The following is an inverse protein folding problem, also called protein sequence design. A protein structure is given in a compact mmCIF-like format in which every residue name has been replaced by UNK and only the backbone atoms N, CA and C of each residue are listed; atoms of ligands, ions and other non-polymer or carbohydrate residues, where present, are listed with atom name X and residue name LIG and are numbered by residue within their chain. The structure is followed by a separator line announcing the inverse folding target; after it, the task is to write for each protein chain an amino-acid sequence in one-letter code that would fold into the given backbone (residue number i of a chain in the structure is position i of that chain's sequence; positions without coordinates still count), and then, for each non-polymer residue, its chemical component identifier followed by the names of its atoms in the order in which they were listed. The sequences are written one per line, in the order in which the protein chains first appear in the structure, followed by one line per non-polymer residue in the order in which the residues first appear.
data_IF_752110515932
#
_entry.id   IF_752110515932
#
_cell.length_a   1.000
_cell.length_b   1.000
_cell.length_c   1.000
_cell.angle_alpha   90.00
_cell.angle_beta   90.00
_cell.angle_gamma   90.00
#
_symmetry.space_group_name_H-M   'P 1'
#
loop_
_entity.id
_entity.type
_entity.pdbx_description
1 polymer ?
#
# COMPACT_ATOMS: atom_id res chain seq x y z
N UNK A 1 -17.32 9.49 -29.63
CA UNK A 1 -15.95 8.96 -29.39
C UNK A 1 -15.57 8.72 -28.35
N UNK A 2 -15.61 7.74 -27.30
CA UNK A 2 -15.47 8.10 -26.18
C UNK A 2 -13.98 7.64 -25.73
N UNK A 3 -13.25 8.32 -25.52
CA UNK A 3 -11.84 8.84 -24.80
C UNK A 3 -11.55 7.93 -23.30
N UNK A 4 -12.40 6.53 -23.25
CA UNK A 4 -12.24 6.24 -22.11
C UNK A 4 -11.74 4.87 -22.12
N UNK A 5 -11.28 4.26 -23.09
CA UNK A 5 -10.80 2.80 -23.88
C UNK A 5 -9.24 2.77 -23.40
N UNK A 6 -8.77 3.68 -22.34
CA UNK A 6 -7.61 4.02 -22.43
C UNK A 6 -6.66 3.19 -21.01
N UNK A 7 -7.28 2.85 -20.12
CA UNK A 7 -6.17 2.23 -19.07
C UNK A 7 -7.05 0.78 -18.97
N UNK A 8 -7.11 0.22 -19.82
CA UNK A 8 -6.75 -0.98 -19.25
C UNK A 8 -5.43 -1.77 -19.96
N UNK A 9 -4.53 -1.21 -18.48
CA UNK A 9 -2.94 -1.18 -18.72
C UNK A 9 -2.76 -3.21 -18.48
N UNK A 10 -2.91 -4.15 -19.58
CA UNK A 10 -2.85 -5.37 -19.23
C UNK A 10 -1.29 -5.84 -19.06
N UNK A 11 -0.47 -5.04 -18.38
CA UNK A 11 0.38 -5.52 -18.33
C UNK A 11 0.92 -5.39 -17.01
N UNK A 12 0.50 -7.01 -16.48
CA UNK A 12 0.50 -6.92 -15.21
C UNK A 12 1.35 -6.96 -13.94
N UNK A 13 2.06 -5.77 -13.75
CA UNK A 13 2.90 -5.83 -12.77
C UNK A 13 2.16 -4.70 -11.65
N UNK A 14 1.28 -4.30 -11.02
CA UNK A 14 1.19 -3.79 -10.00
C UNK A 14 1.69 -4.31 -8.69
N UNK A 15 3.53 -3.23 -8.82
CA UNK A 15 3.98 -3.41 -7.49
C UNK A 15 3.05 -3.47 -5.97
N UNK A 16 1.92 -4.05 -5.49
CA UNK A 16 1.46 -3.56 -4.51
C UNK A 16 2.44 -4.37 -3.18
N UNK A 17 2.71 -2.95 -2.41
CA UNK A 17 2.75 -3.80 -0.90
C UNK A 17 1.80 -3.43 0.09
N UNK A 18 1.86 -4.54 0.77
CA UNK A 18 1.19 -4.41 2.08
C UNK A 18 1.44 -3.97 3.06
N UNK A 19 0.76 -2.74 3.56
CA UNK A 19 1.67 -1.74 5.46
C UNK A 19 0.48 -2.81 6.42
N UNK A 20 1.29 -3.15 7.27
CA UNK A 20 0.58 -3.69 8.63
C UNK A 20 0.96 -2.08 9.36
N UNK A 21 -0.27 -1.30 10.21
CA UNK A 21 0.70 -0.41 10.65
C UNK A 21 -0.69 0.00 11.83
N UNK A 22 -0.03 0.89 13.23
CA UNK A 22 -0.77 0.73 14.52
C UNK A 22 -0.67 2.23 14.42
N UNK A 23 -2.30 2.14 15.09
CA UNK A 23 -2.97 4.05 15.55
C UNK A 23 -1.83 4.12 16.70
N UNK A 24 -1.45 5.34 16.40
CA UNK A 24 -0.81 6.24 17.79
C UNK A 24 -2.66 7.26 17.87
N UNK A 25 -2.63 6.78 18.97
CA UNK A 25 -3.91 7.77 19.62
C UNK A 25 -3.44 9.22 20.15
N UNK A 26 -2.28 9.51 20.72
CA UNK A 26 -1.47 10.41 20.95
C UNK A 26 -1.63 11.80 20.18
N UNK A 27 -0.40 10.89 18.85
CA UNK A 27 -0.39 11.54 17.56
C UNK A 27 -1.50 11.87 16.33
N UNK A 28 -2.41 11.29 16.65
CA UNK A 28 -3.94 11.09 15.99
C UNK A 28 -3.19 10.33 14.38
N UNK A 29 -2.33 9.19 14.03
CA UNK A 29 -1.55 8.89 12.76
C UNK A 29 -1.95 7.75 12.78
N UNK A 30 -1.44 6.87 11.56
CA UNK A 30 -0.93 6.07 11.65
C UNK A 30 0.22 5.47 11.57
N UNK A 31 1.32 4.53 12.17
CA UNK A 31 2.48 4.06 12.32
C UNK A 31 3.13 2.65 11.54
N UNK A 32 3.83 2.93 10.12
CA UNK A 32 3.96 1.72 10.01
C UNK A 32 4.68 0.53 11.12
N UNK A 33 4.45 -0.95 11.14
CA UNK A 33 5.17 -1.40 11.68
C UNK A 33 5.84 -2.74 10.46
N UNK A 34 5.51 -3.00 9.52
CA UNK A 34 6.18 -4.06 8.33
C UNK A 34 5.29 -3.69 7.11
N UNK A 35 5.95 -3.62 6.03
CA UNK A 35 5.71 -4.19 5.08
C UNK A 35 6.08 -5.17 3.90
N UNK A 36 5.26 -5.75 3.29
CA UNK A 36 4.82 -7.20 2.98
C UNK A 36 4.27 -6.99 1.15
N UNK A 37 5.21 -8.04 0.52
CA UNK A 37 4.51 -8.07 -0.86
C UNK A 37 3.55 -8.93 -1.03
N UNK A 38 3.44 -10.05 -0.09
CA UNK A 38 2.27 -10.98 0.05
C UNK A 38 1.32 -10.60 0.97
N UNK A 39 -0.55 -9.92 1.08
CA UNK A 39 -1.43 -10.17 1.72
C UNK A 39 -1.70 -10.93 2.90
N UNK A 40 -1.05 -12.62 2.47
CA UNK A 40 -1.15 -13.60 3.43
C UNK A 40 0.10 -13.57 4.28
N UNK A 41 1.27 -12.78 4.15
CA UNK A 41 2.34 -12.20 5.05
C UNK A 41 1.55 -11.40 6.26
N UNK A 42 1.11 -10.20 5.59
CA UNK A 42 0.48 -9.12 6.06
C UNK A 42 -0.40 -9.53 6.81
N UNK A 43 -1.09 -10.52 6.35
CA UNK A 43 -2.72 -10.94 7.72
C UNK A 43 -2.59 -11.70 8.46
N UNK A 44 -1.15 -12.40 8.67
CA UNK A 44 -0.50 -12.96 9.46
C UNK A 44 0.40 -12.23 10.78
N UNK A 45 1.12 -11.11 10.28
CA UNK A 45 1.45 -10.39 11.04
C UNK A 45 0.37 -9.56 11.44
N UNK A 46 -0.43 -9.03 11.04
CA UNK A 46 -1.47 -8.40 11.68
C UNK A 46 -2.09 -9.18 12.93
N UNK A 47 -2.70 -10.78 12.39
CA UNK A 47 -2.99 -11.52 13.23
C UNK A 47 -2.35 -11.68 14.69
N UNK A 48 -0.97 -11.60 14.70
CA UNK A 48 0.35 -11.85 15.76
C UNK A 48 0.29 -10.36 16.62
N UNK A 49 0.12 -9.35 15.88
CA UNK A 49 0.09 -7.77 16.84
C UNK A 49 -1.01 -7.80 17.46
N UNK A 50 -2.21 -8.51 16.72
CA UNK A 50 -3.33 -7.99 17.55
C UNK A 50 -3.70 -9.25 18.53
N UNK A 51 -3.34 -10.41 18.89
CA UNK A 51 -2.78 -11.46 19.82
C UNK A 51 -2.07 -10.70 21.01
N UNK A 52 -0.96 -10.18 20.44
CA UNK A 52 -0.20 -9.21 21.40
C UNK A 52 -0.52 -8.36 22.37
N UNK A 53 -1.32 -7.37 21.92
CA UNK A 53 -1.65 -6.31 22.38
C UNK A 53 -3.25 -5.96 21.19
N UNK A 54 -3.66 -6.48 22.07
CA UNK A 54 -5.63 -6.49 21.99
C UNK A 54 -6.28 -5.55 22.21
N UNK A 55 -6.27 -4.17 22.91
CA UNK A 55 -5.95 -3.14 23.28
C UNK A 55 -5.23 -1.52 22.18
N UNK A 56 -4.38 -2.26 21.48
CA UNK A 56 -4.09 -1.45 20.05
C UNK A 56 -4.85 -1.50 18.90
N UNK A 57 -5.19 -0.46 17.89
CA UNK A 57 -5.86 -0.47 17.12
C UNK A 57 -4.74 -0.55 15.66
N UNK A 58 -4.55 -2.02 14.81
CA UNK A 58 -3.94 -2.01 13.95
C UNK A 58 -5.13 -2.12 12.47
N UNK A 59 -4.30 -1.92 11.83
CA UNK A 59 -4.53 -1.95 10.18
C UNK A 59 -3.78 -2.24 8.96
N UNK A 60 -4.42 -3.01 7.73
CA UNK A 60 -3.14 -3.34 6.58
C UNK A 60 -3.75 -2.40 5.32
N UNK A 61 -2.92 -1.88 5.09
CA UNK A 61 -2.86 -0.86 4.01
C UNK A 61 -2.18 -1.21 2.75
N UNK A 62 -3.29 -0.98 1.61
CA UNK A 62 -2.56 -1.25 0.06
C UNK A 62 -1.28 0.01 -0.28
N UNK A 63 0.12 -0.35 -0.83
CA UNK A 63 1.18 0.87 -0.85
C UNK A 63 1.44 0.26 -2.48
N UNK A 64 0.59 1.44 -3.03
CA UNK A 64 0.53 0.70 -4.55
C UNK A 64 2.46 2.25 -5.07
N UNK A 65 3.10 0.83 -5.25
CA UNK A 65 4.07 1.70 -6.08
C UNK A 65 3.78 2.27 -7.52
N UNK A 66 3.78 3.46 -7.42
CA UNK A 66 3.46 4.46 -8.87
C UNK A 66 4.99 4.29 -9.34
N UNK A 67 5.28 3.33 -10.33
CA UNK A 67 5.64 3.32 -11.90
C UNK A 67 5.65 4.35 -12.24
N UNK A 68 6.31 5.29 -12.57
CA UNK A 68 5.92 6.53 -14.12
C UNK A 68 5.86 5.75 -15.32
N UNK A 69 4.53 5.39 -15.26
CA UNK A 69 4.73 4.63 -16.79
C UNK A 69 5.33 5.31 -17.94
N UNK A 70 5.28 6.89 -18.35
CA UNK A 70 5.83 7.87 -19.14
C UNK A 70 6.00 9.40 -18.40
N UNK A 71 7.18 9.44 -19.35
CA UNK A 71 7.77 11.26 -18.22
C UNK A 71 7.23 11.87 -20.12
N UNK A 72 5.94 12.86 -19.99
CA UNK A 72 5.75 13.08 -21.79
C UNK A 72 6.53 13.98 -22.07
N UNK A 73 7.19 14.96 -21.00
CA UNK A 73 8.24 15.77 -21.53
C UNK A 73 9.42 16.03 -20.48
N UNK A 74 10.67 15.89 -20.82
CA UNK A 74 11.80 16.54 -20.10
C UNK A 74 12.12 18.01 -20.63
N UNK A 75 12.14 19.08 -20.40
CA UNK A 75 12.40 20.26 -20.56
C UNK A 75 14.12 20.27 -20.78
N UNK A 76 14.32 20.23 -22.13
CA UNK A 76 15.86 20.55 -22.79
C UNK A 76 16.25 22.30 -22.31
N UNK A 77 16.94 22.23 -21.66
CA UNK A 77 17.69 23.27 -21.11
C UNK A 77 18.79 23.53 -21.67
#
# INVERSE_FOLDING_TARGET
MNLLDGFKDNSGNTNIEYVVAYWNKVRGIWFPRGTYEEIEKAEECYAQYRKMNPTATFAIFEHIKSETIVQICAAEE
#
